data_IF_146823325481
#
_entry.id   IF_146823325481
#
_cell.length_a   1.000
_cell.length_b   1.000
_cell.length_c   1.000
_cell.angle_alpha   90.00
_cell.angle_beta   90.00
_cell.angle_gamma   90.00
#
_symmetry.space_group_name_H-M   'P 1'
#
loop_
_entity.id
_entity.type
_entity.pdbx_description
1 polymer ?
#
# COMPACT_ATOMS: atom_id res chain seq x y z
N UNK A 1 16.81 16.35 -16.03
CA UNK A 1 17.38 15.60 -16.07
C UNK A 1 16.62 14.88 -17.21
N UNK A 2 17.42 13.81 -18.37
CA UNK A 2 17.22 13.34 -18.82
C UNK A 2 18.03 11.87 -19.19
N UNK A 3 17.26 10.53 -19.50
CA UNK A 3 17.52 9.56 -19.16
C UNK A 3 16.62 8.31 -20.15
N UNK A 4 17.49 7.56 -21.00
CA UNK A 4 16.83 6.74 -21.42
C UNK A 4 16.13 5.35 -21.04
N UNK A 5 14.97 4.87 -20.78
CA UNK A 5 14.08 3.69 -20.67
C UNK A 5 14.17 2.72 -21.62
N UNK A 6 14.39 1.89 -21.73
CA UNK A 6 14.13 1.09 -22.93
C UNK A 6 14.25 1.81 -24.02
N UNK A 7 13.64 2.20 -24.91
CA UNK A 7 13.35 2.90 -26.41
C UNK A 7 12.92 3.71 -26.03
N UNK A 8 12.52 5.03 -24.71
CA UNK A 8 11.91 5.34 -24.38
C UNK A 8 12.85 6.53 -23.95
N UNK A 9 12.23 8.37 -24.19
CA UNK A 9 13.46 9.25 -23.43
C UNK A 9 12.59 9.45 -22.42
N UNK A 10 13.33 9.38 -21.33
CA UNK A 10 12.30 9.81 -19.88
C UNK A 10 12.89 11.12 -19.25
N UNK A 11 12.86 11.88 -18.60
CA UNK A 11 12.76 13.21 -17.79
C UNK A 11 11.96 12.85 -16.65
N UNK A 12 12.85 13.61 -15.61
CA UNK A 12 13.07 13.71 -13.92
C UNK A 12 12.13 14.44 -13.21
N UNK A 13 10.75 13.66 -12.77
CA UNK A 13 9.85 14.67 -11.78
C UNK A 13 10.18 14.11 -10.42
N UNK A 14 10.40 15.17 -9.79
CA UNK A 14 10.46 14.91 -7.85
C UNK A 14 9.58 15.52 -6.94
N UNK A 15 9.31 15.06 -6.11
CA UNK A 15 8.48 15.76 -5.17
C UNK A 15 8.25 14.84 -3.82
N UNK A 16 8.40 15.61 -2.77
CA UNK A 16 8.28 15.54 -1.40
C UNK A 16 7.09 15.25 -0.56
N UNK A 17 7.04 13.63 -0.22
CA UNK A 17 5.82 13.70 0.61
C UNK A 17 6.16 13.69 2.16
N UNK A 18 5.14 13.66 3.12
CA UNK A 18 5.64 13.64 4.54
C UNK A 18 4.69 12.87 4.89
N UNK A 19 5.33 11.37 5.58
CA UNK A 19 4.71 10.14 6.19
C UNK A 19 5.13 9.88 7.39
N UNK A 20 4.32 9.61 8.01
CA UNK A 20 4.15 8.95 9.38
C UNK A 20 5.14 7.88 9.57
N UNK A 21 6.54 7.97 9.98
CA UNK A 21 7.13 6.80 10.48
C UNK A 21 6.45 5.86 11.15
N UNK A 22 6.09 4.80 10.64
CA UNK A 22 5.75 3.47 11.22
C UNK A 22 6.59 2.48 11.66
N UNK A 23 7.09 2.90 12.68
CA UNK A 23 7.68 2.07 13.73
C UNK A 23 6.76 0.70 13.79
N UNK A 24 6.98 -0.36 13.21
CA UNK A 24 6.61 -1.49 13.63
C UNK A 24 7.44 -2.35 15.12
N UNK A 25 6.50 -2.12 15.78
CA UNK A 25 6.47 -2.35 17.52
C UNK A 25 6.28 -4.01 17.51
N UNK A 26 7.26 -4.65 17.01
CA UNK A 26 7.14 -6.50 17.09
C UNK A 26 7.58 -6.65 18.50
N UNK A 27 7.54 -6.04 19.22
CA UNK A 27 7.97 -6.21 20.96
C UNK A 27 7.22 -5.38 22.01
N UNK A 28 5.98 -5.88 21.75
CA UNK A 28 4.69 -5.49 23.03
C UNK A 28 4.30 -6.87 23.26
N UNK A 29 5.41 -8.44 23.00
CA UNK A 29 5.38 -9.27 24.34
C UNK A 29 5.87 -9.24 25.57
N UNK A 30 5.62 -8.16 26.21
CA UNK A 30 5.91 -7.84 27.33
C UNK A 30 5.04 -7.04 28.25
N UNK A 31 3.76 -7.37 28.09
CA UNK A 31 2.83 -6.94 29.12
C UNK A 31 2.55 -7.12 30.16
N UNK A 32 3.30 -7.16 31.32
CA UNK A 32 2.81 -7.14 32.41
C UNK A 32 3.61 -5.60 33.02
N UNK A 33 1.88 -4.50 32.74
CA UNK A 33 1.91 -3.84 33.99
C UNK A 33 1.25 -2.58 33.76
N UNK A 34 0.09 -2.11 34.20
CA UNK A 34 -0.82 -1.56 33.31
C UNK A 34 -0.27 -0.13 34.13
N UNK A 35 -0.02 0.81 32.67
CA UNK A 35 -0.61 2.37 32.61
C UNK A 35 -0.51 2.78 31.44
N UNK A 36 -1.58 3.74 31.61
CA UNK A 36 -1.65 4.51 30.26
C UNK A 36 -0.33 4.90 29.80
N UNK A 37 0.50 4.28 29.09
CA UNK A 37 1.79 4.73 27.67
C UNK A 37 1.32 5.90 26.98
N UNK A 38 1.55 7.11 26.54
CA UNK A 38 1.19 7.83 25.94
C UNK A 38 1.92 7.39 24.28
N UNK A 39 0.84 7.44 23.52
CA UNK A 39 1.31 7.05 22.39
C UNK A 39 2.39 8.07 21.99
N UNK A 40 3.14 7.29 21.74
CA UNK A 40 4.62 8.00 21.20
C UNK A 40 4.77 9.03 19.99
N UNK A 41 4.66 10.43 19.96
CA UNK A 41 4.79 11.34 19.27
C UNK A 41 4.72 10.90 17.55
N UNK A 42 3.93 10.80 16.52
CA UNK A 42 4.03 10.55 15.26
C UNK A 42 5.42 11.29 15.10
N UNK A 43 6.28 10.31 14.34
CA UNK A 43 7.44 11.47 13.58
C UNK A 43 6.77 11.59 12.09
N UNK A 44 7.13 12.45 11.63
CA UNK A 44 6.60 13.03 10.57
C UNK A 44 8.21 12.28 9.40
N UNK A 45 8.26 11.98 8.92
CA UNK A 45 9.47 12.03 7.46
C UNK A 45 9.31 12.38 6.12
N UNK A 46 10.05 13.14 5.78
CA UNK A 46 10.14 13.62 4.22
C UNK A 46 10.45 12.50 3.59
N UNK A 47 9.84 12.07 2.79
CA UNK A 47 10.27 11.07 1.19
C UNK A 47 10.81 12.04 0.57
N UNK A 48 11.20 12.07 -0.23
CA UNK A 48 11.60 12.34 -1.62
C UNK A 48 11.06 11.44 -2.75
N UNK A 49 10.23 11.55 -3.28
CA UNK A 49 9.85 10.63 -4.70
C UNK A 49 10.46 11.02 -5.65
N UNK A 50 11.03 9.99 -6.68
CA UNK A 50 11.63 10.59 -8.02
C UNK A 50 10.98 9.75 -9.09
N UNK A 51 10.14 10.19 -9.80
CA UNK A 51 9.49 9.62 -10.94
C UNK A 51 9.86 9.91 -12.38
N UNK A 52 10.15 9.26 -13.48
CA UNK A 52 10.48 9.40 -14.84
C UNK A 52 9.22 9.03 -15.67
N UNK A 53 9.04 10.20 -16.43
CA UNK A 53 7.57 9.81 -17.80
C UNK A 53 8.39 10.11 -18.57
N UNK A 54 7.64 9.72 -19.63
CA UNK A 54 8.32 9.96 -21.27
C UNK A 54 7.11 10.66 -21.69
N UNK A 55 7.22 11.77 -22.65
CA UNK A 55 6.10 12.60 -23.16
C UNK A 55 5.80 11.67 -24.46
N UNK A 56 6.15 11.14 -24.89
CA UNK A 56 6.01 10.02 -26.88
C UNK A 56 5.16 9.67 -26.24
N UNK A 57 4.72 9.14 -25.34
CA UNK A 57 3.58 8.24 -25.03
C UNK A 57 2.24 9.00 -23.92
N UNK A 58 1.73 10.06 -25.11
CA UNK A 58 0.73 11.08 -23.64
C UNK A 58 -0.45 10.09 -23.33
N UNK A 59 0.07 9.92 -22.34
CA UNK A 59 -0.96 8.83 -21.62
C UNK A 59 -0.42 9.27 -19.93
N UNK A 60 -1.23 9.86 -19.15
CA UNK A 60 -1.30 10.10 -17.78
C UNK A 60 -1.49 9.60 -17.12
N UNK A 61 -0.61 8.08 -16.94
CA UNK A 61 -1.04 7.20 -15.97
C UNK A 61 -0.06 6.81 -15.87
N UNK A 62 0.46 5.87 -14.46
CA UNK A 62 1.89 5.34 -14.34
C UNK A 62 1.57 4.33 -13.06
N UNK A 63 2.35 4.12 -12.89
CA UNK A 63 1.95 2.57 -11.42
C UNK A 63 1.83 3.05 -10.09
N UNK A 64 1.26 2.15 -9.43
CA UNK A 64 0.11 2.46 -8.40
C UNK A 64 -0.73 3.66 -7.97
N UNK A 65 -0.48 4.29 -7.33
CA UNK A 65 -1.11 5.96 -7.32
C UNK A 65 -0.55 7.05 -8.32
N UNK A 66 0.97 7.10 -8.44
CA UNK A 66 1.09 8.20 -9.20
C UNK A 66 0.91 8.18 -11.07
N UNK A 67 0.44 9.59 -10.98
CA UNK A 67 -0.31 9.74 -12.20
C UNK A 67 -0.35 11.56 -11.92
N UNK A 68 -0.77 11.84 -13.47
CA UNK A 68 -0.64 13.17 -13.26
C UNK A 68 0.06 14.17 -14.00
N UNK A 69 1.53 13.03 -14.71
CA UNK A 69 2.45 14.12 -15.11
C UNK A 69 1.75 14.12 -16.97
N UNK A 70 2.78 15.12 -18.06
CA UNK A 70 2.31 14.97 -19.23
C UNK A 70 3.01 13.94 -20.04
N UNK A 71 2.80 12.34 -19.76
CA UNK A 71 3.57 11.36 -20.32
C UNK A 71 3.24 10.33 -19.36
N UNK A 72 3.36 8.55 -19.99
CA UNK A 72 3.15 7.76 -19.01
C UNK A 72 4.64 7.82 -18.19
N UNK A 73 4.81 7.22 -16.79
CA UNK A 73 5.23 7.10 -15.55
C UNK A 73 6.54 5.47 -16.51
N UNK A 74 7.57 5.26 -16.40
CA UNK A 74 8.18 4.45 -16.77
C UNK A 74 9.06 3.79 -15.76
N UNK A 75 9.35 4.93 -14.61
CA UNK A 75 9.91 4.32 -13.26
C UNK A 75 9.59 5.54 -12.32
N UNK A 76 9.32 4.79 -11.08
CA UNK A 76 9.10 5.57 -10.01
C UNK A 76 10.36 4.73 -8.60
N UNK A 77 10.79 5.90 -7.99
CA UNK A 77 11.53 5.65 -6.58
C UNK A 77 10.59 6.16 -5.51
N UNK A 78 10.29 5.67 -4.92
CA UNK A 78 9.38 6.21 -3.60
C UNK A 78 10.11 5.61 -1.78
N UNK A 79 11.13 6.48 -1.68
CA UNK A 79 11.43 5.80 -0.34
C UNK A 79 12.82 4.17 -0.89
N UNK A 80 12.25 3.37 -0.27
CA UNK A 80 12.69 1.94 -0.39
C UNK A 80 11.87 1.14 -1.54
N UNK A 81 10.96 1.19 -2.33
CA UNK A 81 10.43 0.77 -3.20
C UNK A 81 10.74 1.42 -4.03
N UNK A 82 11.34 0.47 -5.47
CA UNK A 82 11.57 1.01 -7.00
C UNK A 82 10.71 -0.24 -8.08
N UNK A 83 9.36 0.82 -8.92
CA UNK A 83 8.69 0.55 -9.69
C UNK A 83 9.36 0.48 -10.74
N UNK A 84 9.80 0.08 -11.79
CA UNK A 84 10.28 -0.22 -12.98
C UNK A 84 9.32 -0.57 -14.23
N UNK A 85 8.96 -0.11 -15.05
CA UNK A 85 8.58 -0.77 -16.40
C UNK A 85 9.53 -1.44 -17.31
N UNK A 86 8.87 -2.59 -17.89
CA UNK A 86 9.73 -3.48 -18.38
C UNK A 86 9.36 -4.19 -19.91
N UNK A 87 8.12 -3.77 -20.22
CA UNK A 87 7.34 -3.73 -21.06
C UNK A 87 5.99 -3.36 -21.56
N UNK A 88 6.06 -2.28 -22.59
CA UNK A 88 4.91 -1.73 -22.91
C UNK A 88 4.65 -2.40 -24.31
N UNK A 89 3.44 -2.99 -24.21
CA UNK A 89 2.39 -3.22 -25.63
C UNK A 89 1.36 -2.51 -25.76
N UNK A 90 1.37 -1.58 -27.13
CA UNK A 90 0.72 -0.38 -27.39
C UNK A 90 -0.41 -1.07 -28.35
N UNK A 91 -1.79 -1.00 -28.40
CA UNK A 91 -2.92 -1.78 -29.48
C UNK A 91 -2.48 -2.77 -29.24
N UNK A 92 -2.84 -3.68 -28.41
CA UNK A 92 -2.34 -5.07 -29.06
C UNK A 92 -4.10 -5.40 -30.09
N UNK A 93 -3.79 -6.26 -31.09
CA UNK A 93 -4.46 -6.64 -32.25
C UNK A 93 -5.09 -7.66 -31.25
N UNK A 94 -5.45 -8.14 -30.51
CA UNK A 94 -6.28 -9.01 -29.64
C UNK A 94 -6.95 -8.22 -28.83
N UNK A 95 -8.29 -7.76 -28.29
CA UNK A 95 -8.73 -7.70 -27.12
C UNK A 95 -9.31 -8.42 -26.35
N UNK A 96 -7.80 -7.69 -25.00
CA UNK A 96 -8.12 -8.98 -24.05
C UNK A 96 -9.23 -8.95 -23.24
N UNK A 97 -10.17 -10.45 -23.66
CA UNK A 97 -11.34 -10.42 -22.95
C UNK A 97 -11.20 -10.86 -21.79
N UNK A 98 -11.38 -9.23 -20.68
CA UNK A 98 -11.10 -9.08 -19.22
C UNK A 98 -12.61 -9.84 -18.63
N UNK A 99 -12.58 -11.22 -18.31
CA UNK A 99 -13.24 -11.78 -18.13
C UNK A 99 -13.48 -11.55 -16.28
N UNK A 100 -14.74 -10.85 -16.29
CA UNK A 100 -15.27 -10.59 -14.54
C UNK A 100 -14.91 -11.99 -13.87
N UNK A 101 -14.46 -11.69 -12.93
CA UNK A 101 -14.66 -12.63 -11.98
C UNK A 101 -15.71 -13.65 -11.06
N UNK A 102 -16.05 -14.45 -11.65
CA UNK A 102 -17.49 -14.81 -11.35
C UNK A 102 -17.94 -15.47 -9.96
N UNK A 103 -16.70 -15.49 -9.12
CA UNK A 103 -16.34 -15.91 -7.65
C UNK A 103 -16.66 -14.43 -7.04
N UNK A 104 -17.68 -14.70 -5.94
CA UNK A 104 -17.22 -14.04 -4.63
C UNK A 104 -18.84 -13.39 -5.05
N UNK A 105 -19.16 -12.54 -3.90
CA UNK A 105 -20.97 -12.31 -3.74
C UNK A 105 -20.58 -10.65 -4.30
N UNK A 106 -21.66 -10.34 -4.89
CA UNK A 106 -21.35 -9.14 -5.93
C UNK A 106 -22.46 -8.35 -4.30
N UNK A 107 -21.67 -7.17 -4.22
CA UNK A 107 -21.77 -6.89 -2.96
C UNK A 107 -22.16 -5.04 -3.84
N UNK A 108 -22.95 -4.15 -2.38
CA UNK A 108 -23.07 -2.55 -2.95
C UNK A 108 -22.10 -2.06 -2.63
N UNK A 109 -21.72 -0.83 -2.67
CA UNK A 109 -20.94 -0.27 -2.28
C UNK A 109 -21.26 0.52 -0.46
N UNK A 110 -22.62 0.62 -0.08
CA UNK A 110 -23.20 0.61 0.91
C UNK A 110 -22.54 -0.30 1.72
N UNK A 111 -23.04 -2.10 1.18
CA UNK A 111 -22.83 -3.42 2.01
C UNK A 111 -21.46 -3.57 2.29
N UNK A 112 -20.36 -2.81 1.34
CA UNK A 112 -18.71 -3.15 1.42
C UNK A 112 -18.06 -2.28 2.62
N UNK A 113 -18.72 -1.20 2.91
CA UNK A 113 -18.43 -0.63 4.22
C UNK A 113 -18.70 -1.34 5.28
N UNK A 114 -20.28 -1.81 5.69
CA UNK A 114 -20.56 -2.44 6.90
C UNK A 114 -19.99 -3.83 7.04
N UNK A 115 -19.45 -4.68 5.47
CA UNK A 115 -18.94 -5.91 5.87
C UNK A 115 -17.55 -5.58 6.28
N UNK A 116 -16.75 -4.76 5.81
CA UNK A 116 -15.64 -4.17 6.25
C UNK A 116 -15.19 -3.79 7.52
N UNK A 117 -16.64 -3.01 8.49
CA UNK A 117 -16.56 -3.06 9.56
C UNK A 117 -17.20 -4.15 10.41
N UNK A 118 -17.93 -4.93 9.88
CA UNK A 118 -18.08 -6.35 10.83
C UNK A 118 -16.54 -7.38 10.82
N UNK A 119 -16.30 -7.18 9.66
CA UNK A 119 -14.63 -7.67 9.69
C UNK A 119 -13.57 -7.11 11.08
N UNK A 120 -13.80 -5.89 10.60
CA UNK A 120 -12.66 -5.46 11.53
C UNK A 120 -13.28 -6.18 13.31
N UNK A 121 -14.52 -6.02 13.37
CA UNK A 121 -15.40 -6.42 14.65
C UNK A 121 -14.83 -7.70 14.79
N UNK A 122 -15.03 -8.66 14.14
CA UNK A 122 -14.83 -10.07 14.47
C UNK A 122 -13.23 -10.02 14.46
N UNK A 123 -12.76 -9.42 14.02
CA UNK A 123 -10.79 -9.53 14.01
C UNK A 123 -10.65 -8.88 15.58
N UNK A 124 -11.20 -7.97 16.40
CA UNK A 124 -11.05 -7.50 17.22
C UNK A 124 -11.30 -8.49 18.34
N UNK A 125 -12.54 -9.04 18.35
CA UNK A 125 -13.10 -10.22 19.11
C UNK A 125 -12.15 -11.31 19.12
N UNK A 126 -12.16 -11.96 17.77
CA UNK A 126 -10.98 -12.99 18.00
C UNK A 126 -9.32 -12.84 18.56
N UNK A 127 -9.04 -11.49 18.33
CA UNK A 127 -7.66 -11.26 19.59
C UNK A 127 -8.31 -11.57 20.35
N UNK A 128 -9.39 -10.51 21.11
CA UNK A 128 -9.48 -10.22 22.52
C UNK A 128 -9.88 -12.27 23.09
N UNK A 129 -10.18 -13.00 22.47
CA UNK A 129 -10.34 -14.04 22.92
C UNK A 129 -9.38 -14.99 23.07
N UNK A 130 -8.56 -14.76 21.67
CA UNK A 130 -6.88 -15.90 22.16
C UNK A 130 -6.09 -14.96 23.05
N UNK A 131 -6.30 -13.55 23.44
CA UNK A 131 -5.69 -13.24 24.31
C UNK A 131 -6.12 -13.99 25.96
N UNK A 132 -7.66 -13.99 26.25
CA UNK A 132 -8.17 -14.69 27.04
C UNK A 132 -7.81 -16.49 27.48
N UNK A 133 -7.78 -16.53 26.41
CA UNK A 133 -6.87 -18.11 26.26
C UNK A 133 -5.57 -18.55 27.06
N UNK A 134 -4.99 -17.43 25.88
CA UNK A 134 -3.89 -17.57 26.68
C UNK A 134 -3.22 -17.18 28.44
N UNK A 135 -4.05 -16.14 28.55
CA UNK A 135 -4.08 -15.95 30.03
C UNK A 135 -4.87 -17.26 30.75
N UNK A 136 -5.59 -18.02 30.59
CA UNK A 136 -5.97 -19.01 31.08
C UNK A 136 -5.49 -20.44 30.87
N UNK A 137 -4.23 -20.60 29.86
CA UNK A 137 -3.41 -21.47 29.94
C UNK A 137 -2.17 -21.31 31.03
N UNK A 138 -2.02 -19.86 30.86
CA UNK A 138 -0.63 -19.54 32.41
C UNK A 138 -1.05 -19.91 33.73
N UNK A 139 -2.06 -19.53 34.05
CA UNK A 139 -2.86 -19.56 35.22
C UNK A 139 -3.00 -21.09 35.95
N UNK A 140 -2.75 -21.98 34.96
CA UNK A 140 -2.84 -24.10 35.00
C UNK A 140 -1.76 -24.42 35.45
N UNK A 141 -0.89 -23.61 35.27
CA UNK A 141 1.03 -24.03 35.30
C UNK A 141 1.11 -23.51 36.63
N UNK A 142 0.78 -22.90 37.65
CA UNK A 142 1.49 -22.71 38.51
C UNK A 142 0.47 -23.58 39.60
#
# INVERSE_FOLDING_TARGET
ESKKIGQYTCYKATYVKQEEEKVFSFGSWNQNNGTNQPKKPKKMRDVEVVAWFTPEIPVSSGPSWYQGLPGLILEVSDDDTTILCTKIVMNPKEKTKIKRPKKGKVISNQDFVTLQDEKRAERLEMWRQSRQRRQSSTARLR
#
